data_IF_589374779312
#
_entry.id   IF_589374779312
#
_cell.length_a   1.000
_cell.length_b   1.000
_cell.length_c   1.000
_cell.angle_alpha   90.00
_cell.angle_beta   90.00
_cell.angle_gamma   90.00
#
_symmetry.space_group_name_H-M   'P 1'
#
loop_
_entity.id
_entity.type
_entity.pdbx_description
1 polymer ?
#
# COMPACT_ATOMS: atom_id res chain seq x y z
N UNK A 1 -19.38 5.14 -22.69
CA UNK A 1 -18.47 4.94 -21.19
C UNK A 1 -18.91 6.02 -20.31
N UNK A 2 -19.00 5.28 -18.91
CA UNK A 2 -19.74 6.31 -17.79
C UNK A 2 -18.20 7.61 -17.25
N UNK A 3 -18.37 8.47 -16.85
CA UNK A 3 -17.43 9.23 -16.64
C UNK A 3 -17.29 8.86 -15.26
N UNK A 4 -15.55 8.89 -14.75
CA UNK A 4 -15.12 8.68 -13.55
C UNK A 4 -14.93 10.07 -12.75
N UNK A 5 -15.30 10.77 -11.80
CA UNK A 5 -15.23 11.74 -10.85
C UNK A 5 -14.38 11.49 -9.99
N UNK A 6 -13.21 12.39 -9.63
CA UNK A 6 -12.79 12.32 -8.40
C UNK A 6 -13.60 13.66 -7.31
N UNK A 7 -14.10 12.94 -6.35
CA UNK A 7 -15.19 13.94 -5.46
C UNK A 7 -14.58 14.86 -4.05
N UNK A 8 -13.73 14.12 -3.30
CA UNK A 8 -13.02 14.32 -2.26
C UNK A 8 -11.53 13.90 -1.97
N UNK A 9 -11.01 14.15 -1.54
CA UNK A 9 -9.81 13.64 -1.04
C UNK A 9 -8.78 14.67 0.20
N UNK A 10 -8.51 13.63 0.99
CA UNK A 10 -7.70 13.28 2.03
C UNK A 10 -6.41 12.67 2.33
N UNK A 11 -5.28 13.21 3.32
CA UNK A 11 -4.30 12.74 3.19
C UNK A 11 -3.83 13.11 4.97
N UNK A 12 -3.51 11.70 5.71
CA UNK A 12 -2.49 12.54 6.61
C UNK A 12 -0.93 13.20 6.44
N UNK A 13 -0.39 13.92 7.54
CA UNK A 13 0.77 14.23 7.65
C UNK A 13 2.17 13.30 7.09
N UNK A 14 2.94 13.79 5.79
CA UNK A 14 4.19 12.91 5.75
C UNK A 14 5.39 13.39 7.28
N UNK A 15 5.66 11.88 8.13
CA UNK A 15 5.88 11.84 8.66
C UNK A 15 7.56 11.48 8.56
N UNK A 16 8.30 12.25 9.40
CA UNK A 16 10.42 11.75 8.77
C UNK A 16 10.40 10.07 9.58
N UNK A 17 11.16 9.35 8.82
CA UNK A 17 11.46 8.36 9.51
C UNK A 17 11.81 8.00 11.22
N UNK A 18 11.47 6.94 11.54
CA UNK A 18 11.34 7.19 13.30
C UNK A 18 10.95 8.52 13.70
N UNK A 19 9.82 9.42 13.03
CA UNK A 19 9.52 10.76 13.77
C UNK A 19 8.18 10.69 14.04
N UNK A 20 7.12 11.62 13.62
CA UNK A 20 5.89 11.66 14.40
C UNK A 20 4.82 10.67 14.16
N UNK A 21 4.72 10.14 13.61
CA UNK A 21 3.96 8.89 13.26
C UNK A 21 4.86 7.49 12.78
N UNK A 22 6.15 7.41 13.43
CA UNK A 22 6.53 6.12 13.82
C UNK A 22 5.42 5.42 15.16
N UNK A 23 5.47 5.73 15.56
CA UNK A 23 4.54 4.95 16.84
C UNK A 23 2.89 4.73 16.34
N UNK A 24 2.31 4.87 15.34
CA UNK A 24 1.09 4.63 14.66
C UNK A 24 1.21 3.40 13.65
N UNK A 25 0.60 2.60 14.23
CA UNK A 25 0.86 1.16 12.79
C UNK A 25 0.22 1.55 11.39
N UNK A 26 0.62 0.51 10.44
CA UNK A 26 0.46 0.36 9.05
C UNK A 26 -0.80 0.78 8.39
N UNK A 27 -1.21 -0.09 9.46
CA UNK A 27 -3.16 -0.38 9.10
C UNK A 27 -3.92 0.48 9.61
N UNK A 28 -3.79 1.04 10.85
CA UNK A 28 -4.46 2.70 11.51
C UNK A 28 -4.01 3.46 11.07
N UNK A 29 -3.02 4.01 10.40
CA UNK A 29 -2.51 5.11 9.69
C UNK A 29 -3.25 5.02 8.25
N UNK A 30 -3.62 4.05 8.16
CA UNK A 30 -4.23 3.88 6.70
C UNK A 30 -5.94 4.15 6.63
N UNK A 31 -6.38 3.74 8.04
CA UNK A 31 -8.17 3.55 8.31
C UNK A 31 -8.12 5.49 8.40
N UNK A 32 -6.87 5.95 9.04
CA UNK A 32 -7.30 7.62 8.97
C UNK A 32 -8.25 8.57 8.02
N UNK A 33 -7.39 8.59 6.79
CA UNK A 33 -8.07 9.03 5.59
C UNK A 33 -9.06 8.38 5.58
N UNK A 34 -10.02 7.45 5.42
CA UNK A 34 -11.15 6.64 5.37
C UNK A 34 -12.05 7.56 6.35
N UNK A 35 -11.40 7.27 7.33
CA UNK A 35 -12.65 7.71 8.59
C UNK A 35 -12.81 8.95 8.28
N UNK A 36 -12.19 10.14 8.08
CA UNK A 36 -11.98 11.42 7.61
C UNK A 36 -12.39 11.51 6.41
N UNK A 37 -12.81 10.94 5.68
CA UNK A 37 -13.49 10.78 4.14
C UNK A 37 -15.72 10.62 4.85
N UNK A 38 -15.31 9.72 5.10
CA UNK A 38 -16.88 9.49 6.33
C UNK A 38 -17.34 10.40 6.67
N UNK A 39 -16.65 11.14 7.59
CA UNK A 39 -16.90 12.26 8.51
C UNK A 39 -17.49 13.49 7.45
N UNK A 40 -16.04 13.31 6.29
CA UNK A 40 -16.86 14.62 5.57
C UNK A 40 -18.24 14.13 4.66
N UNK A 41 -18.73 13.27 4.84
CA UNK A 41 -19.64 12.67 3.60
C UNK A 41 -21.01 12.36 4.75
N UNK A 42 -21.61 12.55 5.34
CA UNK A 42 -22.76 12.06 6.34
C UNK A 42 -23.90 11.92 5.82
N UNK A 43 -24.11 12.00 4.76
CA UNK A 43 -25.31 11.45 3.56
C UNK A 43 -24.96 10.36 3.21
N UNK A 44 -23.24 9.96 3.17
CA UNK A 44 -23.05 8.93 2.52
C UNK A 44 -23.72 7.47 3.14
N UNK A 45 -24.16 6.82 2.11
CA UNK A 45 -24.46 5.21 2.87
C UNK A 45 -23.24 4.75 2.41
N UNK A 46 -22.30 4.08 3.35
CA UNK A 46 -21.03 2.99 3.81
C UNK A 46 -21.11 2.03 2.77
N UNK A 47 -22.13 1.39 3.35
CA UNK A 47 -22.65 0.16 2.33
C UNK A 47 -22.65 0.33 0.52
N UNK A 48 -22.82 1.57 0.46
CA UNK A 48 -23.05 1.81 -1.36
C UNK A 48 -21.47 1.89 -1.89
N UNK A 49 -20.42 1.73 -1.03
CA UNK A 49 -18.96 1.99 -1.92
C UNK A 49 -18.39 0.09 -2.40
N UNK A 50 -18.23 -0.01 -3.47
CA UNK A 50 -18.21 -1.10 -4.31
C UNK A 50 -16.80 -1.97 -3.81
N UNK A 51 -15.76 -0.79 -3.44
CA UNK A 51 -14.62 -1.15 -3.55
C UNK A 51 -13.71 -0.37 -2.95
N UNK A 52 -12.84 -0.57 -1.94
CA UNK A 52 -11.58 0.28 -1.33
C UNK A 52 -10.57 -0.55 -2.07
N UNK A 53 -9.59 0.87 -2.61
CA UNK A 53 -8.50 0.35 -3.76
C UNK A 53 -7.13 1.13 -3.18
N UNK A 54 -6.41 0.27 -2.60
CA UNK A 54 -5.21 0.74 -1.67
C UNK A 54 -3.72 0.57 -1.78
N UNK A 55 -2.86 1.36 -2.69
CA UNK A 55 -1.70 1.21 -2.98
C UNK A 55 -0.33 1.16 -1.74
N UNK A 56 0.19 -0.09 -1.42
CA UNK A 56 0.97 -0.66 0.01
C UNK A 56 2.29 -1.52 -0.62
N UNK A 57 3.53 -0.93 -1.05
CA UNK A 57 4.48 -1.45 -1.63
C UNK A 57 5.71 -2.64 -0.51
N UNK A 58 5.08 -2.19 0.78
CA UNK A 58 5.43 -2.98 1.30
C UNK A 58 4.82 -4.61 1.93
N UNK A 59 3.76 -4.76 2.33
CA UNK A 59 2.91 -5.86 2.66
C UNK A 59 3.49 -6.76 3.68
N UNK A 60 4.94 -6.35 4.08
CA UNK A 60 5.51 -7.57 5.06
C UNK A 60 5.41 -7.25 6.37
N UNK A 61 4.48 -6.07 7.17
CA UNK A 61 4.46 -6.01 8.48
C UNK A 61 3.47 -5.66 8.59
N UNK A 62 2.81 -4.90 9.54
CA UNK A 62 1.12 -4.52 9.86
C UNK A 62 0.48 -4.50 8.43
N UNK A 63 0.98 -4.24 7.58
CA UNK A 63 0.46 -3.77 6.03
C UNK A 63 0.04 -5.27 5.37
N UNK A 64 0.39 -6.49 6.29
CA UNK A 64 0.38 -7.77 5.61
C UNK A 64 -1.03 -8.21 5.05
N UNK A 65 -1.28 -9.04 4.30
CA UNK A 65 -2.39 -9.52 3.64
C UNK A 65 -3.74 -8.94 3.46
N UNK A 66 -3.26 -7.61 2.97
CA UNK A 66 -4.42 -6.92 2.27
C UNK A 66 -4.66 -5.73 3.45
N UNK A 67 -4.02 -5.01 3.26
CA UNK A 67 -3.96 -3.91 4.21
C UNK A 67 -5.42 -2.81 3.77
N UNK A 68 -5.67 -3.18 2.31
CA UNK A 68 -6.80 -2.48 1.98
C UNK A 68 -8.35 -2.77 2.72
N UNK A 69 -8.33 -4.08 2.91
CA UNK A 69 -9.36 -4.80 3.33
C UNK A 69 -9.26 -4.41 5.19
N UNK A 70 -7.89 -4.58 5.56
CA UNK A 70 -7.72 -4.23 7.10
C UNK A 70 -8.15 -2.57 7.81
N UNK A 71 -8.04 -1.78 6.50
CA UNK A 71 -8.01 -0.51 6.92
C UNK A 71 -9.51 -0.16 6.89
N UNK A 72 -10.30 -0.67 6.13
CA UNK A 72 -11.62 -0.10 5.66
C UNK A 72 -12.54 -0.90 7.10
N UNK A 73 -11.82 -2.08 7.59
CA UNK A 73 -12.92 -2.67 8.69
C UNK A 73 -12.34 -1.67 10.07
N UNK A 74 -10.70 -1.32 10.17
CA UNK A 74 -11.07 -0.60 11.01
C UNK A 74 -11.20 1.22 11.23
N UNK A 75 -11.65 1.48 9.81
CA UNK A 75 -12.31 2.69 9.47
C UNK A 75 -13.29 2.89 9.77
N UNK A 76 -14.49 1.90 10.38
CA UNK A 76 -15.73 1.37 10.32
C UNK A 76 -16.58 1.01 9.48
N UNK A 77 -15.88 1.21 8.21
CA UNK A 77 -17.10 0.16 7.32
C UNK A 77 -17.87 -1.34 6.97
N UNK A 78 -18.55 -1.22 6.60
CA UNK A 78 -19.38 -2.31 6.72
C UNK A 78 -18.62 -3.82 6.34
N UNK A 79 -18.45 -4.45 6.91
CA UNK A 79 -17.72 -6.07 6.35
C UNK A 79 -18.10 -6.33 5.01
N UNK A 80 -19.52 -5.79 4.34
CA UNK A 80 -20.26 -6.40 3.21
C UNK A 80 -18.62 -5.47 2.07
N UNK A 81 -18.17 -4.44 2.31
CA UNK A 81 -17.65 -3.53 1.20
C UNK A 81 -16.15 -4.43 1.16
N UNK A 82 -16.13 -4.69 0.11
CA UNK A 82 -14.39 -5.65 -0.05
C UNK A 82 -13.12 -4.61 -0.22
N UNK A 83 -11.94 -4.56 -0.20
CA UNK A 83 -11.05 -4.50 -0.61
C UNK A 83 -9.92 -4.63 -1.38
N UNK A 84 -9.27 -4.03 -1.92
CA UNK A 84 -7.96 -5.19 -2.35
C UNK A 84 -6.89 -3.97 -2.30
N UNK A 85 -5.35 -4.01 -2.40
CA UNK A 85 -4.04 -4.05 -2.13
C UNK A 85 -3.32 -4.30 -3.34
N UNK A 86 -3.07 -2.68 -3.92
CA UNK A 86 -2.12 -2.56 -5.05
C UNK A 86 -0.79 -2.62 -5.14
N UNK A 87 0.12 -3.56 -5.46
CA UNK A 87 1.66 -3.26 -6.01
C UNK A 87 2.03 -2.85 -7.13
N UNK A 88 2.74 -1.36 -7.26
CA UNK A 88 3.80 -0.85 -8.38
C UNK A 88 4.69 -0.15 -7.64
N UNK A 89 5.36 -0.90 -6.44
CA UNK A 89 6.35 -0.05 -5.94
C UNK A 89 6.16 1.76 -5.61
N UNK A 90 6.22 2.87 -5.91
CA UNK A 90 6.36 3.61 -5.62
C UNK A 90 5.02 4.61 -6.65
N UNK A 91 4.60 3.94 -7.37
CA UNK A 91 3.36 4.04 -8.07
C UNK A 91 1.87 3.44 -7.53
N UNK A 92 2.49 2.65 -6.65
CA UNK A 92 0.88 1.94 -6.13
C UNK A 92 0.13 2.72 -5.64
N UNK A 93 0.06 3.56 -5.37
CA UNK A 93 -1.20 4.52 -4.59
C UNK A 93 -1.88 5.44 -6.04
N UNK A 94 -1.17 5.82 -7.34
CA UNK A 94 -1.66 5.69 -8.53
C UNK A 94 -2.09 4.84 -9.39
N UNK A 95 -1.60 3.69 -9.16
CA UNK A 95 -2.10 2.55 -9.80
C UNK A 95 -3.60 2.25 -9.54
N UNK A 96 -3.70 2.50 -8.22
CA UNK A 96 -5.03 2.05 -7.53
C UNK A 96 -5.92 3.26 -7.79
N UNK A 97 -5.89 4.80 -8.13
CA UNK A 97 -7.15 5.47 -8.47
C UNK A 97 -6.91 5.00 -9.61
N UNK A 98 -6.22 4.70 -10.72
CA UNK A 98 -6.24 4.66 -12.45
C UNK A 98 -7.11 2.97 -12.03
N UNK A 99 -6.89 2.35 -11.58
CA UNK A 99 -7.79 0.92 -11.07
C UNK A 99 -9.18 1.33 -11.24
N UNK A 100 -9.64 2.07 -9.80
CA UNK A 100 -10.48 2.64 -9.65
C UNK A 100 -11.63 3.53 -10.84
N UNK A 101 -10.53 4.42 -11.25
CA UNK A 101 -11.37 4.76 -12.74
C UNK A 101 -11.60 3.90 -13.80
N UNK A 102 -10.86 2.99 -13.78
CA UNK A 102 -11.22 1.51 -15.12
C UNK A 102 -12.69 1.05 -14.29
N UNK A 103 -12.94 0.78 -13.12
CA UNK A 103 -13.93 0.01 -13.11
C UNK A 103 -15.52 0.69 -13.51
N UNK A 104 -15.23 2.01 -12.94
CA UNK A 104 -16.65 3.08 -13.28
C UNK A 104 -17.05 3.31 -14.30
N UNK A 105 -15.39 3.50 -15.08
CA UNK A 105 -15.86 3.49 -17.00
C UNK A 105 -15.91 2.47 -17.42
N UNK A 106 -15.84 1.30 -17.32
CA UNK A 106 -16.33 0.28 -17.58
C UNK A 106 -17.71 -0.51 -16.90
N UNK A 107 -18.36 0.21 -15.99
CA UNK A 107 -19.50 0.47 -15.55
C UNK A 107 -19.67 -0.79 -14.59
N UNK A 108 -18.19 -1.28 -14.17
CA UNK A 108 -18.15 -2.63 -12.81
C UNK A 108 -18.65 -2.18 -11.40
N UNK A 109 -18.48 -0.81 -11.28
CA UNK A 109 -18.68 -0.06 -10.17
C UNK A 109 -18.94 1.39 -10.34
N UNK A 110 -19.79 2.13 -9.54
CA UNK A 110 -20.34 3.52 -8.99
C UNK A 110 -19.62 4.35 -8.21
N UNK A 111 -19.24 3.97 -6.96
CA UNK A 111 -18.37 4.20 -5.80
C UNK A 111 -17.38 3.60 -5.45
N UNK A 112 -16.07 4.18 -5.19
CA UNK A 112 -14.96 3.37 -4.69
C UNK A 112 -14.28 4.85 -3.77
N UNK A 113 -13.70 4.20 -3.17
CA UNK A 113 -12.28 4.58 -2.25
C UNK A 113 -10.92 4.45 -2.79
N UNK A 114 -10.26 5.35 -3.30
CA UNK A 114 -9.09 4.84 -4.01
C UNK A 114 -7.46 5.83 -2.98
N UNK A 115 -6.79 5.39 -2.71
CA UNK A 115 -5.52 5.83 -1.99
C UNK A 115 -4.66 4.74 -1.62
N UNK A 116 -3.80 4.92 -0.63
CA UNK A 116 -3.04 4.49 -0.44
C UNK A 116 -2.01 4.93 0.78
N UNK A 117 -0.88 3.63 0.89
CA UNK A 117 -0.22 3.97 2.46
C UNK A 117 1.32 3.29 2.40
N UNK A 118 1.81 3.80 3.04
CA UNK A 118 3.78 3.22 3.90
C UNK A 118 3.68 3.73 4.93
N UNK A 119 4.55 2.54 5.67
CA UNK A 119 5.23 3.06 7.19
C UNK A 119 6.45 2.46 6.96
N UNK A 120 7.37 3.08 6.31
CA UNK A 120 9.24 2.68 6.22
C UNK A 120 9.35 2.61 7.66
N UNK A 121 8.83 3.11 8.46
CA UNK A 121 9.39 3.38 9.88
C UNK A 121 9.40 2.22 10.79
N UNK A 122 8.01 1.54 9.76
CA UNK A 122 8.04 0.48 10.82
C UNK A 122 7.67 -1.06 9.70
N UNK A 123 8.45 -0.94 8.65
CA UNK A 123 8.91 -1.77 8.21
C UNK A 123 9.64 -3.25 8.46
N UNK A 124 9.15 -4.31 8.27
CA UNK A 124 9.88 -5.02 9.20
C UNK A 124 10.93 -5.68 9.11
N UNK A 125 11.81 -6.48 9.01
CA UNK A 125 12.76 -7.02 9.21
C UNK A 125 12.40 -8.85 8.44
N UNK A 126 12.68 -9.52 7.15
CA UNK A 126 12.59 -10.58 6.97
C UNK A 126 13.82 -11.50 6.93
N UNK A 127 13.11 -12.86 6.79
CA UNK A 127 14.34 -13.76 6.72
C UNK A 127 13.46 -14.98 6.23
N UNK A 128 14.90 -15.23 5.27
CA UNK A 128 14.62 -16.91 4.50
C UNK A 128 14.25 -18.12 5.55
N UNK A 129 13.48 -18.95 4.77
CA UNK A 129 13.12 -20.35 5.71
C UNK A 129 14.56 -20.93 5.21
N UNK A 130 14.64 -22.23 6.47
CA UNK A 130 15.73 -22.80 5.97
C UNK A 130 16.15 -23.22 5.11
N UNK A 131 16.14 -24.13 3.98
CA UNK A 131 16.68 -24.68 2.97
C UNK A 131 16.96 -26.12 3.75
N UNK A 132 17.87 -26.56 4.33
CA UNK A 132 18.04 -27.66 4.92
C UNK A 132 17.64 -27.99 6.56
N UNK A 133 17.68 -29.29 6.72
CA UNK A 133 17.57 -29.59 8.58
C UNK A 133 19.02 -29.04 8.85
N UNK A 134 18.93 -28.36 10.01
CA UNK A 134 20.31 -28.13 11.00
C UNK A 134 21.20 -27.25 9.93
N UNK A 135 20.55 -26.57 9.39
CA UNK A 135 21.20 -25.26 8.65
C UNK A 135 21.88 -24.24 9.52
N UNK A 136 23.19 -23.71 8.95
CA UNK A 136 23.84 -22.69 9.82
C UNK A 136 24.12 -21.21 9.12
N UNK A 137 22.93 -21.20 7.61
CA UNK A 137 22.80 -20.07 7.39
C UNK A 137 21.61 -19.16 7.60
N UNK A 138 22.07 -17.82 8.24
CA UNK A 138 21.19 -17.24 9.29
C UNK A 138 21.13 -15.42 8.01
N UNK A 139 20.40 -15.12 7.89
CA UNK A 139 20.06 -13.78 6.79
C UNK A 139 18.86 -13.27 7.49
N UNK A 140 19.27 -12.35 7.39
CA UNK A 140 18.29 -10.90 7.84
C UNK A 140 18.16 -9.75 6.61
N UNK A 141 17.01 -9.79 6.10
CA UNK A 141 16.98 -8.50 5.27
C UNK A 141 16.21 -7.35 5.71
N UNK A 142 16.27 -5.95 5.75
CA UNK A 142 15.33 -4.82 5.82
C UNK A 142 14.21 -4.63 4.58
N UNK A 143 13.11 -4.30 5.11
CA UNK A 143 11.97 -4.08 4.04
C UNK A 143 12.01 -2.71 4.18
N UNK A 144 12.64 -1.67 4.58
CA UNK A 144 12.49 -0.32 4.56
C UNK A 144 12.89 0.48 3.47
N UNK A 145 13.67 -0.19 2.44
CA UNK A 145 13.77 0.23 1.17
C UNK A 145 14.80 -0.96 0.52
N UNK A 146 14.59 -0.70 -1.03
CA UNK A 146 15.56 -1.49 -1.43
C UNK A 146 15.58 -2.81 -2.15
N UNK A 147 16.68 -3.60 -2.85
CA UNK A 147 16.59 -4.56 -2.90
C UNK A 147 16.85 -5.90 -1.95
N UNK A 148 16.15 -7.03 -1.84
CA UNK A 148 16.70 -7.90 -0.66
C UNK A 148 15.93 -9.04 -1.06
N UNK A 149 16.61 -10.24 -1.03
CA UNK A 149 16.10 -11.48 -1.60
C UNK A 149 16.74 -11.51 -3.25
N UNK A 150 17.98 -11.15 -3.31
CA UNK A 150 18.19 -10.72 -5.08
C UNK A 150 18.52 -11.75 -5.64
N UNK A 151 17.60 -12.27 -6.77
CA UNK A 151 17.69 -13.01 -7.46
C UNK A 151 18.96 -12.98 -8.64
N UNK A 152 19.61 -13.73 -8.62
CA UNK A 152 21.50 -13.36 -9.63
C UNK A 152 21.16 -13.40 -11.01
N UNK A 153 19.83 -13.84 -11.45
CA UNK A 153 19.63 -13.74 -12.58
C UNK A 153 18.93 -11.89 -13.27
N UNK A 154 18.31 -11.53 -12.50
CA UNK A 154 18.43 -10.25 -12.58
C UNK A 154 19.28 -9.52 -12.45
N UNK A 155 20.26 -9.46 -11.40
CA UNK A 155 21.58 -8.95 -10.92
C UNK A 155 22.88 -9.17 -12.00
N UNK A 156 22.91 -10.27 -13.26
CA UNK A 156 23.22 -10.42 -13.92
C UNK A 156 23.22 -9.24 -15.02
N UNK A 157 21.39 -9.62 -15.35
CA UNK A 157 20.70 -9.17 -17.00
C UNK A 157 20.73 -7.52 -16.86
N UNK A 158 20.48 -6.99 -15.53
CA UNK A 158 20.08 -5.77 -15.52
C UNK A 158 20.50 -5.15 -14.02
N UNK A 159 21.10 -5.29 -13.69
CA UNK A 159 21.86 -4.85 -12.01
C UNK A 159 20.56 -5.07 -10.66
N UNK A 160 21.07 -4.29 -9.69
CA UNK A 160 20.70 -4.56 -8.52
C UNK A 160 20.88 -2.80 -8.05
N UNK A 161 21.02 -2.25 -9.10
CA UNK A 161 21.45 -0.20 -8.65
C UNK A 161 20.13 -0.04 -7.82
N UNK A 162 20.88 0.89 -7.02
CA UNK A 162 20.02 1.20 -5.73
C UNK A 162 19.09 2.78 -6.05
N UNK A 163 18.42 3.15 -5.56
CA UNK A 163 17.53 4.14 -5.83
C UNK A 163 18.89 5.61 -5.98
N UNK A 164 19.69 5.93 -5.16
CA UNK A 164 20.28 6.89 -5.65
C UNK A 164 21.40 6.35 -6.76
N UNK A 165 21.99 5.31 -6.84
CA UNK A 165 22.66 5.08 -8.04
C UNK A 165 22.04 4.98 -9.40
N UNK A 166 20.98 5.13 -9.44
CA UNK A 166 19.78 5.25 -10.52
C UNK A 166 19.67 6.58 -11.11
N UNK A 167 19.38 7.17 -9.60
CA UNK A 167 19.53 8.82 -9.98
C UNK A 167 20.64 9.79 -10.51
N UNK A 168 21.81 8.88 -10.06
CA UNK A 168 23.34 9.37 -10.93
C UNK A 168 23.29 8.74 -11.98
N UNK A 169 23.23 7.40 -12.94
CA UNK A 169 22.75 7.45 -13.93
C UNK A 169 21.80 8.06 -14.62
N UNK A 170 20.84 9.15 -14.20
CA UNK A 170 20.43 9.84 -15.02
C UNK A 170 20.53 11.13 -15.04
N UNK A 171 21.58 11.56 -14.16
CA UNK A 171 21.34 12.96 -14.36
C UNK A 171 22.76 13.17 -15.23
#
# INVERSE_FOLDING_TARGET
MPEAFICDALRTPIGRYGGALAGVRTDDLAALPLQGLLERAPALDPAAIDDVLMGCANQAGEDNRNVARMALLLAGLPETVPGATINRLCGSGMDAVGQAARAIRAGEAELLLAGGVESMSRAPFVIPKAETGFSRRAEIYDTTIGWRFVNRRIEAQYGTDSMPETAENVA
#
